data_IF_863224961959
#
_entry.id   IF_863224961959
#
_cell.length_a   1.000
_cell.length_b   1.000
_cell.length_c   1.000
_cell.angle_alpha   90.00
_cell.angle_beta   90.00
_cell.angle_gamma   90.00
#
_symmetry.space_group_name_H-M   'P 1'
#
loop_
_entity.id
_entity.type
_entity.pdbx_description
1 polymer ?
#
# COMPACT_ATOMS: atom_id res chain seq x y z
N UNK A 1 22.98 26.23 -9.90
CA UNK A 1 22.21 25.35 -11.12
C UNK A 1 21.75 24.01 -10.18
N UNK A 2 20.33 24.07 -9.82
CA UNK A 2 20.12 22.81 -9.42
C UNK A 2 20.28 21.47 -10.13
N UNK A 3 20.89 20.42 -9.82
CA UNK A 3 20.82 19.23 -10.93
C UNK A 3 19.07 18.49 -10.32
N UNK A 4 18.68 17.84 -11.50
CA UNK A 4 17.65 17.34 -11.20
C UNK A 4 17.94 16.17 -10.37
N UNK A 5 17.22 16.13 -8.94
CA UNK A 5 17.27 14.63 -8.61
C UNK A 5 16.75 13.04 -9.90
N UNK A 6 17.99 12.36 -9.03
CA UNK A 6 17.34 10.93 -10.09
C UNK A 6 16.01 10.69 -10.22
N UNK A 7 15.50 10.64 -10.97
CA UNK A 7 13.65 11.07 -11.21
C UNK A 7 13.55 9.90 -10.09
N UNK A 8 13.15 9.95 -9.55
CA UNK A 8 12.40 8.82 -8.62
C UNK A 8 11.45 7.77 -9.72
N UNK A 9 12.01 6.96 -9.25
CA UNK A 9 11.97 5.44 -10.43
C UNK A 9 9.95 5.41 -10.32
N UNK A 10 9.29 5.42 -9.42
CA UNK A 10 7.43 5.69 -8.58
C UNK A 10 7.51 7.29 -8.09
N UNK A 11 6.38 7.84 -9.00
CA UNK A 11 6.33 9.35 -8.36
C UNK A 11 5.56 8.89 -7.01
N UNK A 12 4.22 8.40 -7.11
CA UNK A 12 3.18 8.18 -5.45
C UNK A 12 3.03 6.28 -5.76
N UNK A 13 3.16 5.93 -4.20
CA UNK A 13 2.92 4.99 -3.71
C UNK A 13 1.50 5.10 -3.12
N UNK A 14 0.03 4.37 -3.53
CA UNK A 14 -1.02 4.72 -2.95
C UNK A 14 -1.20 3.53 -2.38
N UNK A 15 -0.96 3.71 -0.53
CA UNK A 15 -1.79 2.57 -0.04
C UNK A 15 -3.24 2.30 0.27
N UNK A 16 -4.08 1.02 -0.01
CA UNK A 16 -5.47 1.35 -0.24
C UNK A 16 -5.45 0.26 1.13
N UNK A 17 -6.47 0.79 2.45
CA UNK A 17 -7.01 0.76 3.80
C UNK A 17 -6.89 -0.71 3.05
N UNK A 18 -7.14 -1.89 4.18
CA UNK A 18 -8.27 -3.07 4.70
C UNK A 18 -9.76 -3.06 4.82
N UNK A 19 -9.95 -2.28 5.45
CA UNK A 19 -10.97 -1.69 6.24
C UNK A 19 -12.03 -1.18 5.00
N UNK A 20 -11.35 -0.52 3.67
CA UNK A 20 -12.67 -0.01 3.26
C UNK A 20 -13.18 -1.56 2.14
N UNK A 21 -12.79 -2.02 2.34
CA UNK A 21 -13.36 -3.67 2.00
C UNK A 21 -15.01 -3.81 2.55
N UNK A 22 -15.28 -3.17 3.52
CA UNK A 22 -16.35 -3.12 4.33
C UNK A 22 -17.57 -2.19 3.58
N UNK A 23 -16.92 -1.11 2.65
CA UNK A 23 -18.00 -0.41 1.89
C UNK A 23 -17.38 -0.77 0.60
N UNK A 24 -18.29 -1.33 -0.15
CA UNK A 24 -17.45 -2.01 -1.40
C UNK A 24 -18.46 -0.57 -2.05
N UNK A 25 -18.78 0.42 -2.23
CA UNK A 25 -18.78 1.73 -2.96
C UNK A 25 -18.20 2.52 -2.95
N UNK A 26 -16.98 3.15 -1.71
CA UNK A 26 -16.32 3.35 -1.07
C UNK A 26 -14.97 2.95 -1.34
N UNK A 27 -14.70 2.01 -1.81
CA UNK A 27 -13.42 0.83 -2.18
C UNK A 27 -13.44 0.96 -3.98
N UNK A 28 -14.42 0.94 -4.30
CA UNK A 28 -14.70 0.93 -5.97
C UNK A 28 -14.56 2.46 -6.27
N UNK A 29 -14.90 3.84 -5.55
CA UNK A 29 -14.74 5.00 -5.91
C UNK A 29 -12.79 5.21 -5.78
N UNK A 30 -12.72 4.82 -4.74
CA UNK A 30 -11.01 4.86 -4.13
C UNK A 30 -10.44 4.40 -5.68
N UNK A 31 -10.70 2.90 -6.04
CA UNK A 31 -9.96 2.27 -6.87
C UNK A 31 -9.89 3.15 -8.90
N UNK A 32 -11.20 3.77 -8.65
CA UNK A 32 -11.27 4.54 -10.11
C UNK A 32 -10.33 5.36 -9.78
N UNK A 33 -10.33 6.84 -8.79
CA UNK A 33 -9.34 7.61 -8.74
C UNK A 33 -8.28 6.95 -8.73
N UNK A 34 -7.55 6.43 -8.10
CA UNK A 34 -5.97 5.87 -8.17
C UNK A 34 -6.13 5.09 -9.82
N UNK A 35 -7.00 4.51 -10.67
CA UNK A 35 -6.14 4.26 -11.84
C UNK A 35 -6.68 5.58 -12.62
N UNK A 36 -7.57 6.31 -12.72
CA UNK A 36 -7.31 7.54 -13.07
C UNK A 36 -5.94 8.50 -12.98
N UNK A 37 -5.74 8.70 -11.58
CA UNK A 37 -3.94 9.05 -11.00
C UNK A 37 -3.04 8.48 -11.92
N UNK A 38 -2.97 7.10 -11.61
CA UNK A 38 -2.22 6.30 -12.83
C UNK A 38 -1.95 6.50 -14.20
N UNK A 39 -3.20 7.52 -14.95
CA UNK A 39 -2.55 7.97 -16.31
C UNK A 39 -1.97 9.21 -16.20
N UNK A 40 -1.61 10.02 -15.12
CA UNK A 40 -0.92 11.20 -15.10
C UNK A 40 0.47 10.74 -14.28
N UNK A 41 0.43 10.23 -13.31
CA UNK A 41 1.90 9.81 -12.59
C UNK A 41 2.37 8.57 -12.72
N UNK A 42 3.25 7.92 -12.25
CA UNK A 42 3.69 7.17 -12.01
C UNK A 42 3.66 6.41 -10.59
N UNK A 43 2.63 5.14 -10.83
CA UNK A 43 1.85 5.18 -9.72
C UNK A 43 1.90 3.35 -9.19
N UNK A 44 1.86 3.18 -7.95
CA UNK A 44 1.58 1.29 -7.60
C UNK A 44 0.85 1.99 -6.44
N UNK A 45 -0.17 0.69 -6.61
CA UNK A 45 -0.82 0.22 -5.55
C UNK A 45 -0.21 -0.52 -4.42
N UNK A 46 -0.34 -0.40 -3.16
CA UNK A 46 0.16 -1.06 -2.27
C UNK A 46 -1.40 -1.75 -1.00
N UNK A 47 -1.70 -2.86 -1.32
CA UNK A 47 -2.71 -3.44 -0.40
C UNK A 47 -2.48 -3.51 1.03
N UNK A 48 -3.71 -3.63 1.89
CA UNK A 48 -3.43 -3.27 3.12
C UNK A 48 -3.47 -4.98 3.45
N UNK A 49 -3.94 -5.50 4.41
CA UNK A 49 -4.56 -6.97 4.79
C UNK A 49 -5.66 -7.12 4.93
N UNK A 50 -6.84 -6.45 5.20
CA UNK A 50 -8.15 -6.47 4.80
C UNK A 50 -8.75 -7.19 5.59
N UNK A 51 -10.06 -8.34 5.13
CA UNK A 51 -10.33 -9.31 5.62
C UNK A 51 -9.70 -10.42 5.94
N UNK A 52 -8.62 -10.56 5.48
CA UNK A 52 -7.77 -11.82 4.99
C UNK A 52 -6.82 -11.47 6.22
N UNK A 53 -6.50 -10.45 7.26
CA UNK A 53 -5.53 -10.04 7.95
C UNK A 53 -6.30 -10.10 9.47
N UNK A 54 -7.54 -9.68 9.30
CA UNK A 54 -8.52 -10.14 10.01
C UNK A 54 -8.45 -11.50 10.35
N UNK A 55 -8.88 -11.96 9.41
CA UNK A 55 -8.57 -13.74 9.52
C UNK A 55 -7.08 -14.09 10.89
N UNK A 56 -6.06 -13.41 10.17
CA UNK A 56 -4.78 -14.13 10.81
C UNK A 56 -4.99 -13.70 12.43
N UNK A 57 -5.46 -11.89 12.87
CA UNK A 57 -5.42 -11.70 13.74
C UNK A 57 -6.35 -12.39 15.15
N UNK A 58 -7.75 -13.32 13.89
CA UNK A 58 -8.48 -14.21 14.76
C UNK A 58 -7.52 -15.39 15.14
N UNK A 59 -7.00 -16.05 14.64
CA UNK A 59 -6.60 -17.03 14.60
C UNK A 59 -5.17 -17.06 15.83
N UNK A 60 -4.31 -15.89 15.62
CA UNK A 60 -3.52 -15.07 16.28
C UNK A 60 -3.50 -14.90 18.22
N UNK A 61 -4.96 -14.18 18.50
CA UNK A 61 -5.81 -14.30 19.16
C UNK A 61 -5.83 -15.62 20.34
N UNK A 62 -6.31 -16.79 18.87
CA UNK A 62 -6.78 -17.59 19.91
C UNK A 62 -5.92 -18.97 20.11
N UNK A 63 -4.64 -18.74 19.35
CA UNK A 63 -3.58 -19.97 19.39
C UNK A 63 -1.69 -19.12 19.73
N UNK A 64 -2.55 -18.07 20.19
CA UNK A 64 -0.86 -17.14 20.63
C UNK A 64 0.28 -17.88 19.68
N UNK A 65 0.52 -17.69 18.52
CA UNK A 65 1.69 -17.57 17.27
C UNK A 65 2.77 -16.92 17.40
N UNK A 66 3.86 -17.74 17.48
CA UNK A 66 4.86 -16.83 17.12
C UNK A 66 5.08 -15.36 16.64
N UNK A 67 5.57 -14.56 16.57
CA UNK A 67 5.58 -12.80 15.76
C UNK A 67 5.85 -12.97 14.85
N UNK A 68 6.61 -13.56 14.07
CA UNK A 68 7.52 -14.05 13.05
C UNK A 68 5.76 -14.83 12.42
N UNK A 69 5.44 -15.88 12.97
CA UNK A 69 4.75 -16.62 12.16
C UNK A 69 3.44 -15.63 11.64
N UNK A 70 2.72 -15.14 12.71
CA UNK A 70 1.46 -14.25 12.61
C UNK A 70 2.09 -13.20 11.85
N UNK A 71 3.36 -12.29 11.56
CA UNK A 71 3.54 -11.52 10.62
C UNK A 71 3.36 -12.07 9.17
N UNK A 72 4.39 -13.11 8.80
CA UNK A 72 4.06 -13.46 7.86
C UNK A 72 2.67 -13.83 7.35
N UNK A 73 2.35 -14.43 8.27
CA UNK A 73 0.52 -14.75 7.44
C UNK A 73 0.15 -13.76 7.26
N UNK A 74 0.03 -12.43 7.78
CA UNK A 74 -0.76 -11.01 7.55
C UNK A 74 -0.01 -10.53 6.68
N UNK A 75 1.47 -10.65 6.28
CA UNK A 75 2.07 -10.13 4.98
C UNK A 75 1.11 -11.20 3.36
N UNK A 76 0.73 -12.21 3.64
CA UNK A 76 0.64 -13.28 2.83
C UNK A 76 -1.24 -13.01 2.81
N UNK A 77 -1.52 -12.20 3.66
CA UNK A 77 -3.00 -12.05 3.40
C UNK A 77 -3.06 -9.98 2.78
N UNK A 78 -1.78 -9.84 2.46
CA UNK A 78 -1.89 -8.55 1.82
C UNK A 78 -1.85 -8.85 0.20
N UNK A 79 -1.40 -10.23 0.11
CA UNK A 79 -1.36 -10.51 -1.18
C UNK A 79 -2.66 -11.14 -1.88
N UNK A 80 -3.33 -11.67 -1.23
CA UNK A 80 -4.86 -11.99 -1.46
C UNK A 80 -5.74 -10.89 -1.83
N UNK A 81 -5.20 -9.97 -0.53
CA UNK A 81 -5.96 -8.57 -1.15
C UNK A 81 -6.03 -7.75 -2.34
N UNK A 82 -4.45 -7.68 -3.02
CA UNK A 82 -3.56 -7.09 -4.34
C UNK A 82 -4.49 -7.89 -5.16
N UNK A 83 -5.11 -9.09 -5.31
CA UNK A 83 -5.72 -10.20 -6.06
C UNK A 83 -7.03 -9.47 -6.63
N UNK A 84 -7.58 -9.12 -5.05
CA UNK A 84 -9.11 -8.55 -5.02
C UNK A 84 -9.08 -7.09 -5.71
N UNK A 85 -8.21 -6.63 -4.99
CA UNK A 85 -8.13 -5.29 -5.89
C UNK A 85 -8.15 -5.13 -7.27
N UNK A 86 -7.12 -6.10 -8.29
CA UNK A 86 -6.59 -6.11 -8.85
C UNK A 86 -7.92 -6.41 -10.38
N UNK A 87 -8.70 -7.45 -9.56
CA UNK A 87 -9.86 -8.08 -10.23
C UNK A 87 -11.20 -6.95 -10.13
N UNK A 88 -10.84 -6.05 -9.17
CA UNK A 88 -11.95 -4.89 -9.01
C UNK A 88 -11.74 -3.78 -10.00
N UNK A 89 -10.38 -3.69 -10.27
CA UNK A 89 -9.97 -2.33 -11.05
C UNK A 89 -10.07 -2.62 -12.56
N UNK A 90 -10.47 -4.23 -12.94
CA UNK A 90 -10.70 -4.63 -14.68
C UNK A 90 -9.98 -4.42 -15.42
N UNK A 91 -8.97 -5.36 -16.41
CA UNK A 91 -8.58 -4.79 -17.47
C UNK A 91 -7.43 -4.40 -17.56
N UNK A 92 -7.20 -3.39 -17.31
CA UNK A 92 -6.04 -2.65 -16.59
C UNK A 92 -5.08 -2.37 -15.29
N UNK A 93 -5.17 -3.43 -14.38
CA UNK A 93 -4.71 -3.69 -13.24
C UNK A 93 -3.73 -5.03 -13.75
N UNK A 94 -2.52 -5.04 -12.53
CA UNK A 94 -1.53 -6.22 -13.03
C UNK A 94 -1.34 -6.50 -11.60
N UNK A 95 -1.42 -7.77 -11.26
CA UNK A 95 -0.59 -8.10 -9.98
C UNK A 95 1.27 -8.24 -10.30
N UNK A 96 1.65 -7.57 -9.21
CA UNK A 96 3.08 -7.63 -9.36
C UNK A 96 3.83 -7.96 -8.32
N UNK A 97 5.13 -8.62 -8.09
CA UNK A 97 5.24 -8.63 -6.52
C UNK A 97 6.99 -8.58 -6.33
N UNK A 98 7.51 -7.81 -7.51
CA UNK A 98 8.98 -6.68 -7.01
C UNK A 98 8.99 -5.55 -7.83
N UNK A 99 10.12 -4.66 -6.87
CA UNK A 99 10.71 -3.32 -8.01
C UNK A 99 10.08 -3.43 -9.55
N UNK A 100 11.04 -4.50 -10.15
CA UNK A 100 11.24 -4.64 -11.59
C UNK A 100 9.93 -4.39 -11.64
N UNK A 101 8.64 -5.27 -11.85
CA UNK A 101 7.39 -5.87 -12.10
C UNK A 101 6.56 -4.61 -12.39
N UNK A 102 7.20 -3.85 -11.37
CA UNK A 102 6.26 -2.61 -11.21
C UNK A 102 6.64 -1.38 -12.17
N UNK A 103 7.96 -1.60 -12.44
CA UNK A 103 8.21 -0.58 -13.64
C UNK A 103 7.83 -1.18 -14.54
N UNK A 104 7.97 -2.64 -15.23
CA UNK A 104 7.59 -2.76 -16.32
C UNK A 104 6.17 -2.75 -16.45
N UNK A 105 5.52 -3.23 -15.64
CA UNK A 105 4.06 -2.37 -15.19
C UNK A 105 3.26 -1.39 -16.20
N UNK A 106 4.18 -0.40 -14.90
CA UNK A 106 4.04 1.22 -15.38
C UNK A 106 4.34 1.51 -17.19
N UNK A 107 5.51 0.95 -17.36
CA UNK A 107 6.04 1.17 -18.58
C UNK A 107 5.08 0.76 -19.92
N UNK A 108 4.35 -0.43 -19.50
CA UNK A 108 3.19 -0.98 -20.40
C UNK A 108 1.99 -0.21 -20.36
N UNK A 109 1.91 0.45 -19.62
CA UNK A 109 0.22 1.66 -19.29
C UNK A 109 -0.37 0.70 -18.60
N UNK A 110 -0.09 -0.10 -17.68
CA UNK A 110 -0.73 -1.14 -16.73
C UNK A 110 -0.64 -0.37 -15.35
N UNK A 111 -1.57 -0.57 -14.60
CA UNK A 111 -1.64 -0.46 -13.02
C UNK A 111 -1.16 -1.27 -11.92
N UNK A 112 0.45 -1.22 -11.64
CA UNK A 112 0.39 -2.53 -10.96
C UNK A 112 0.12 -2.37 -9.60
N UNK A 113 -0.26 -3.77 -8.98
CA UNK A 113 -1.14 -4.04 -7.51
C UNK A 113 -0.05 -4.71 -7.16
N UNK A 114 0.50 -3.95 -5.92
CA UNK A 114 1.79 -5.01 -5.04
C UNK A 114 1.36 -6.08 -4.21
N UNK A 115 1.53 -7.22 -4.83
CA UNK A 115 1.98 -8.59 -3.70
C UNK A 115 3.33 -8.65 -2.77
N UNK A 116 2.99 -7.80 -2.00
CA UNK A 116 4.38 -7.91 -1.37
C UNK A 116 4.99 -9.08 -0.41
N UNK A 117 4.42 -9.97 -0.48
CA UNK A 117 5.07 -11.26 0.61
C UNK A 117 6.39 -11.38 -0.14
N UNK A 118 6.10 -11.46 -1.46
CA UNK A 118 7.68 -12.54 -1.84
C UNK A 118 8.91 -11.12 -2.08
N UNK A 119 8.76 -10.25 -2.02
CA UNK A 119 10.09 -8.97 -1.88
C UNK A 119 10.36 -8.76 -0.41
N UNK A 120 9.07 -8.93 -0.09
CA UNK A 120 9.23 -8.93 1.84
C UNK A 120 10.27 -10.20 2.47
N UNK A 121 9.76 -11.03 1.77
CA UNK A 121 10.59 -12.90 2.41
C UNK A 121 11.98 -11.86 2.10
N UNK A 122 12.03 -11.84 0.71
CA UNK A 122 13.73 -12.00 -0.06
C UNK A 122 14.40 -10.60 0.99
N UNK A 123 13.49 -9.74 0.96
CA UNK A 123 14.44 -8.69 2.19
C UNK A 123 14.83 -8.61 3.52
N UNK A 124 13.23 -8.89 4.02
CA UNK A 124 13.04 -9.20 5.78
C UNK A 124 13.46 -7.78 6.48
N UNK A 125 12.86 -6.33 5.68
CA UNK A 125 13.64 -5.06 6.79
C UNK A 125 12.58 -4.51 7.94
N UNK A 126 11.77 -5.44 8.35
CA UNK A 126 10.76 -4.65 8.95
C UNK A 126 10.75 -5.26 10.19
N UNK A 127 10.61 -5.28 11.57
CA UNK A 127 10.59 -5.98 12.74
C UNK A 127 9.30 -6.60 13.05
N UNK A 128 9.08 -8.54 13.27
CA UNK A 128 8.13 -8.90 13.40
C UNK A 128 7.25 -8.44 14.20
N UNK A 129 5.93 -7.67 14.42
CA UNK A 129 5.05 -7.48 15.43
C UNK A 129 3.97 -6.96 14.62
N UNK A 130 2.96 -6.62 15.25
CA UNK A 130 1.84 -6.17 15.31
C UNK A 130 1.95 -4.87 15.47
N UNK A 131 2.73 -3.89 15.65
CA UNK A 131 3.08 -2.77 15.89
C UNK A 131 3.28 -2.49 14.06
N UNK A 132 4.10 -3.20 13.72
CA UNK A 132 4.19 -3.03 12.02
C UNK A 132 2.95 -3.78 11.37
N UNK A 133 2.26 -3.23 10.22
CA UNK A 133 0.94 -3.55 9.73
C UNK A 133 1.69 -3.03 7.98
N UNK A 134 0.32 -2.88 7.13
CA UNK A 134 0.61 -2.46 5.95
C UNK A 134 0.90 -0.53 5.76
N UNK A 135 0.90 0.32 6.81
CA UNK A 135 1.08 1.27 6.65
C UNK A 135 2.83 1.42 6.68
N UNK A 136 3.49 0.92 7.46
CA UNK A 136 4.66 0.64 7.85
C UNK A 136 5.47 -0.10 6.43
N UNK A 137 4.71 -0.90 6.02
CA UNK A 137 5.12 -1.55 4.84
C UNK A 137 5.12 -0.57 3.25
N UNK A 138 4.37 0.01 3.49
CA UNK A 138 4.13 0.87 2.27
C UNK A 138 4.71 2.26 2.51
N UNK A 139 5.27 2.50 3.66
CA UNK A 139 6.38 3.50 4.20
C UNK A 139 7.66 2.95 3.55
N UNK A 140 8.04 2.01 3.75
CA UNK A 140 9.06 0.82 3.56
C UNK A 140 9.37 0.61 2.06
N UNK A 141 8.16 0.18 1.15
CA UNK A 141 8.19 0.37 -0.26
C UNK A 141 8.61 1.70 -0.76
N UNK A 142 7.90 2.59 -0.53
CA UNK A 142 8.09 3.86 -0.58
C UNK A 142 9.16 4.11 -1.13
N UNK A 143 10.24 3.97 0.09
CA UNK A 143 11.60 3.97 0.04
C UNK A 143 12.16 3.21 -1.10
N UNK A 144 11.90 2.09 -1.11
CA UNK A 144 12.53 1.23 -1.98
C UNK A 144 12.51 1.88 -3.46
N UNK A 145 11.16 2.44 -3.92
CA UNK A 145 10.92 2.45 -5.43
C UNK A 145 11.53 4.16 -5.04
N UNK A 146 12.05 5.05 -4.52
CA UNK A 146 12.25 6.20 -4.70
C UNK A 146 10.99 7.53 -4.54
N UNK A 147 10.10 6.90 -4.07
CA UNK A 147 9.10 7.68 -4.45
C UNK A 147 8.97 8.79 -3.50
N UNK A 148 8.27 9.59 -4.40
CA UNK A 148 8.19 11.18 -3.56
C UNK A 148 7.14 11.74 -2.62
N UNK A 149 6.15 10.31 -2.94
CA UNK A 149 4.58 10.62 -1.90
C UNK A 149 4.45 9.75 -1.73
N UNK A 150 3.96 8.82 -0.26
CA UNK A 150 2.86 7.47 -0.08
C UNK A 150 1.78 8.47 0.66
N UNK A 151 0.83 7.96 -0.47
CA UNK A 151 -0.73 8.20 -0.19
C UNK A 151 -1.46 7.22 0.71
N UNK A 152 -1.54 7.08 1.84
CA UNK A 152 -2.49 5.93 2.53
C UNK A 152 -4.10 6.42 2.59
N UNK A 153 -4.74 5.51 1.94
CA UNK A 153 -5.89 5.45 2.03
C UNK A 153 -6.63 4.87 3.03
N UNK A 154 -7.82 5.58 4.38
CA UNK A 154 -8.37 5.14 5.32
C UNK A 154 -9.83 5.20 4.81
N UNK A 155 -10.75 4.66 5.81
CA UNK A 155 -11.91 4.55 6.35
C UNK A 155 -12.20 5.94 6.23
N UNK A 156 -13.82 6.37 5.91
CA UNK A 156 -14.23 7.59 6.76
C UNK A 156 -14.12 8.00 7.52
N UNK A 157 -13.98 8.86 8.57
CA UNK A 157 -14.13 9.15 10.09
C UNK A 157 -12.98 8.73 10.41
N UNK A 158 -11.82 8.29 9.81
CA UNK A 158 -10.40 8.10 10.43
C UNK A 158 -9.66 9.91 11.84
N UNK A 159 -9.83 9.42 12.91
CA UNK A 159 -9.03 10.70 13.06
C UNK A 159 -7.92 11.53 12.82
N UNK A 160 -7.29 12.14 13.66
CA UNK A 160 -6.12 12.90 13.37
C UNK A 160 -5.03 11.53 12.60
N UNK A 161 -4.10 12.35 11.33
CA UNK A 161 -3.26 11.52 11.18
C UNK A 161 -2.11 10.94 11.56
N UNK A 162 -1.75 11.24 13.01
CA UNK A 162 -1.40 10.38 14.33
C UNK A 162 -1.93 9.07 14.30
N UNK A 163 -2.94 8.96 14.50
CA UNK A 163 -4.04 7.81 15.42
C UNK A 163 -4.06 7.03 14.12
N UNK A 164 -4.05 7.33 12.76
CA UNK A 164 -4.52 6.74 11.39
C UNK A 164 -3.31 5.91 11.14
N UNK A 165 -2.13 5.74 11.29
CA UNK A 165 -1.25 4.99 11.02
C UNK A 165 -0.21 3.76 12.44
N UNK A 166 0.25 2.59 11.55
CA UNK A 166 0.64 1.76 12.73
C UNK A 166 2.09 2.59 13.66
N UNK A 167 1.63 1.95 14.77
CA UNK A 167 2.92 2.31 15.60
C UNK A 167 4.57 2.56 15.10
N UNK A 168 4.66 1.70 14.00
CA UNK A 168 6.36 1.94 14.03
C UNK A 168 5.61 2.60 12.24
N UNK A 169 5.36 3.12 12.12
CA UNK A 169 5.04 4.05 10.50
C UNK A 169 6.34 5.37 10.34
N UNK A 170 6.10 5.62 11.43
CA UNK A 170 7.10 7.22 11.70
C UNK A 170 8.96 6.25 11.50
N UNK A 171 9.24 5.39 12.13
CA UNK A 171 10.43 4.83 11.97
C UNK A 171 10.54 4.27 10.21
N UNK A 172 9.40 3.34 9.69
CA UNK A 172 9.62 3.39 8.78
C UNK A 172 9.69 3.88 7.13
N UNK A 173 9.19 5.25 7.36
CA UNK A 173 8.99 6.44 6.82
C UNK A 173 10.38 7.06 6.39
N UNK A 174 10.83 6.60 4.79
CA UNK A 174 12.18 7.84 5.27
C UNK A 174 12.26 8.52 4.63
N UNK A 175 13.56 9.89 4.74
CA UNK A 175 13.53 10.81 4.40
C UNK A 175 13.19 11.53 3.21
N UNK A 176 12.55 12.34 3.14
CA UNK A 176 12.30 12.91 1.94
C UNK A 176 10.88 12.24 1.38
N UNK A 177 10.97 10.94 1.69
CA UNK A 177 9.26 11.01 1.19
C UNK A 177 7.76 11.53 1.95
N UNK A 178 7.04 12.67 1.28
CA UNK A 178 5.89 13.02 1.78
C UNK A 178 4.96 11.93 1.96
N UNK A 179 3.97 11.85 3.39
CA UNK A 179 3.44 10.97 4.07
C UNK A 179 1.81 12.30 3.98
N UNK A 180 1.29 11.56 3.08
CA UNK A 180 -0.19 11.79 3.54
C UNK A 180 -1.39 11.29 3.34
N UNK A 181 -1.94 11.28 4.60
CA UNK A 181 -3.29 10.62 5.43
C UNK A 181 -4.41 11.35 4.26
N UNK A 182 -5.56 10.47 3.63
CA UNK A 182 -6.25 10.69 2.89
C UNK A 182 -7.45 9.97 3.20
N UNK A 183 -8.78 10.43 3.80
CA UNK A 183 -9.85 9.78 4.13
C UNK A 183 -10.80 9.43 2.23
N UNK A 184 -11.29 8.11 2.22
CA UNK A 184 -11.97 7.85 1.07
C UNK A 184 -12.86 8.25 0.56
N UNK A 185 -13.64 9.10 1.39
CA UNK A 185 -14.69 10.30 1.03
C UNK A 185 -13.75 11.34 0.28
N UNK A 186 -13.06 11.52 0.59
CA UNK A 186 -12.53 12.57 0.31
C UNK A 186 -11.62 12.92 -0.86
N UNK A 187 -11.41 11.02 -1.21
CA UNK A 187 -9.90 11.36 -2.43
C UNK A 187 -10.25 11.48 -3.52
N UNK A 188 -9.53 12.11 -4.69
CA UNK A 188 -9.59 12.63 -5.97
C UNK A 188 -7.95 12.40 -6.68
N UNK A 189 -8.39 12.89 -7.84
CA UNK A 189 -7.32 12.51 -8.60
C UNK A 189 -5.85 13.32 -8.33
N UNK A 190 -6.56 14.81 -7.86
CA UNK A 190 -5.40 15.93 -7.28
C UNK A 190 -4.68 15.36 -6.48
N UNK A 191 -5.22 14.92 -5.17
CA UNK A 191 -4.94 14.20 -4.12
C UNK A 191 -3.37 13.46 -4.53
N UNK A 192 -3.43 13.06 -5.30
CA UNK A 192 -2.46 11.27 -5.95
C UNK A 192 -2.14 12.27 -7.06
N UNK A 193 -2.10 13.23 -7.83
CA UNK A 193 -1.23 13.27 -8.74
C UNK A 193 -0.46 14.71 -9.06
N UNK A 194 -0.38 15.24 -7.87
CA UNK A 194 0.32 16.59 -7.45
C UNK A 194 1.71 16.80 -6.75
#
# INVERSE_FOLDING_TARGET
MCSPDPAAAVDVVVKVGGALVADVEVLDRTLAATAAAAQACRLVIVPGGGPFADAVRRVDRRMGLPETAAHWMAVLAMDQYAHLIAARLSGAAVVVNDARAILEAIDAGRVPVLAPSRWLLDADPLPHSWDVTSDSIAAWIAGRLGARRLVLVKPPGVGAPSDAVDPYFARALPPGVEAIVVAADRIDITSLAR
#
